data_IF_183821477249
#
_entry.id   IF_183821477249
#
_cell.length_a   1.000
_cell.length_b   1.000
_cell.length_c   1.000
_cell.angle_alpha   90.00
_cell.angle_beta   90.00
_cell.angle_gamma   90.00
#
_symmetry.space_group_name_H-M   'P 1'
#
loop_
_entity.id
_entity.type
_entity.pdbx_description
1 polymer ?
#
# COMPACT_ATOMS: atom_id res chain seq x y z
N UNK A 1 14.14 15.10 -28.65
CA UNK A 1 12.98 13.94 -27.98
C UNK A 1 12.81 14.13 -26.92
N UNK A 2 12.46 13.92 -26.35
CA UNK A 2 12.13 13.68 -24.72
C UNK A 2 11.45 12.47 -24.80
N UNK A 3 12.72 11.64 -24.03
CA UNK A 3 12.51 10.39 -23.80
C UNK A 3 11.94 10.21 -22.47
N UNK A 4 10.42 10.58 -22.34
CA UNK A 4 10.16 10.17 -20.91
C UNK A 4 9.57 8.89 -21.21
N UNK A 5 11.21 8.06 -20.61
CA UNK A 5 11.34 6.85 -19.95
C UNK A 5 9.99 6.87 -18.62
N UNK A 6 9.18 6.21 -19.34
CA UNK A 6 7.91 5.91 -18.13
C UNK A 6 8.71 4.61 -17.22
N UNK A 7 9.32 4.67 -16.24
CA UNK A 7 9.59 3.36 -15.67
C UNK A 7 8.64 3.41 -14.80
N UNK A 8 7.59 3.15 -15.09
CA UNK A 8 6.77 2.24 -14.50
C UNK A 8 6.83 1.05 -13.83
N UNK A 9 7.77 1.13 -13.03
CA UNK A 9 8.09 0.30 -11.91
C UNK A 9 7.09 0.34 -10.92
N UNK A 10 6.32 -0.69 -10.92
CA UNK A 10 5.59 -0.98 -9.18
C UNK A 10 6.45 -0.30 -8.27
N UNK A 11 5.42 0.88 -7.27
CA UNK A 11 6.03 1.31 -6.24
C UNK A 11 4.77 1.57 -5.40
N UNK A 12 5.54 1.69 -4.09
CA UNK A 12 4.41 1.34 -2.89
C UNK A 12 4.03 2.72 -2.61
N UNK A 13 2.94 3.38 -2.94
CA UNK A 13 2.40 4.26 -2.82
C UNK A 13 2.43 5.28 -1.14
N UNK A 14 2.79 4.23 -0.18
CA UNK A 14 2.80 5.00 1.17
C UNK A 14 4.53 4.98 1.31
N UNK A 15 5.56 4.66 0.94
CA UNK A 15 7.13 4.47 1.31
C UNK A 15 7.62 5.34 -0.02
N UNK A 16 6.88 5.04 -1.38
CA UNK A 16 7.28 5.58 -2.46
C UNK A 16 8.75 4.43 -2.98
N UNK A 17 8.73 3.57 -2.79
CA UNK A 17 9.84 2.86 -3.28
C UNK A 17 9.11 1.24 -2.95
N UNK A 18 10.45 0.42 -3.30
CA UNK A 18 9.99 -0.52 -3.70
C UNK A 18 9.29 -1.58 -2.71
N UNK A 19 8.36 -2.39 -3.90
CA UNK A 19 7.43 -3.55 -2.98
C UNK A 19 8.27 -4.56 -2.46
N UNK A 20 8.19 -4.25 -0.77
CA UNK A 20 8.93 -5.23 -0.13
C UNK A 20 7.89 -6.02 0.99
N UNK A 21 7.82 -7.37 0.37
CA UNK A 21 6.77 -7.96 0.65
C UNK A 21 5.17 -7.54 0.66
N UNK A 22 4.82 -7.08 -0.42
CA UNK A 22 3.63 -6.87 -1.11
C UNK A 22 2.54 -7.49 -0.77
N UNK A 23 1.36 -6.76 -0.24
CA UNK A 23 0.22 -7.60 0.15
C UNK A 23 -0.89 -6.82 -0.95
N UNK A 24 -1.49 -7.74 -1.06
CA UNK A 24 -2.82 -7.38 -1.58
C UNK A 24 -3.83 -6.99 -0.80
N UNK A 25 -4.96 -6.00 -0.30
CA UNK A 25 -5.55 -5.55 -0.10
C UNK A 25 -7.01 -6.27 -0.72
N UNK A 26 -8.15 -6.25 -0.06
CA UNK A 26 -9.46 -6.25 -0.06
C UNK A 26 -9.85 -4.95 -1.68
N UNK A 27 -9.73 -4.11 -1.57
CA UNK A 27 -9.84 -3.47 -2.50
C UNK A 27 -8.99 -3.26 -3.47
N UNK A 28 -8.12 -4.27 -3.77
CA UNK A 28 -7.47 -4.69 -5.42
C UNK A 28 -5.86 -3.84 -5.13
N UNK A 29 -5.56 -3.20 -4.43
CA UNK A 29 -4.32 -2.42 -4.81
C UNK A 29 -3.42 -3.32 -3.67
N UNK A 30 -1.85 -3.22 -3.78
CA UNK A 30 -0.96 -3.65 -3.66
C UNK A 30 0.13 -2.71 -2.78
N UNK A 31 0.12 -2.93 -1.35
CA UNK A 31 0.71 -2.18 -0.62
C UNK A 31 2.23 -2.94 0.23
N UNK A 32 3.23 -2.55 1.00
CA UNK A 32 4.12 -2.89 1.57
C UNK A 32 3.21 -3.59 2.91
N UNK A 33 3.76 -4.95 3.04
CA UNK A 33 2.99 -4.86 4.34
C UNK A 33 3.71 -4.40 6.20
N UNK A 34 4.90 -3.69 5.97
CA UNK A 34 5.15 -2.66 6.51
C UNK A 34 4.67 -1.70 6.67
N UNK A 35 4.37 -1.13 5.78
CA UNK A 35 3.55 0.29 5.46
C UNK A 35 1.73 0.14 6.05
N UNK A 36 1.39 -1.20 5.49
CA UNK A 36 0.27 -1.01 6.18
C UNK A 36 0.02 -1.09 7.91
N UNK A 37 0.98 -2.10 8.10
CA UNK A 37 1.12 -2.72 10.25
C UNK A 37 1.69 -1.39 10.63
N UNK A 38 2.71 -0.63 10.26
CA UNK A 38 2.86 1.23 10.48
C UNK A 38 1.68 1.99 10.51
N UNK A 39 0.92 2.11 9.68
CA UNK A 39 -0.36 2.61 9.02
C UNK A 39 -1.36 2.41 10.38
N UNK A 40 -1.68 1.48 10.26
CA UNK A 40 -2.47 0.47 11.42
C UNK A 40 -2.16 0.44 13.03
N UNK A 41 -0.71 0.56 13.29
CA UNK A 41 -0.32 0.97 14.50
C UNK A 41 -0.75 2.03 14.63
N UNK A 42 -1.04 3.04 14.66
CA UNK A 42 -1.45 4.62 14.94
C UNK A 42 -3.16 4.57 15.64
N UNK A 43 -3.44 3.40 15.74
CA UNK A 43 -5.00 3.26 16.61
C UNK A 43 -5.85 2.33 15.79
N UNK A 44 -5.77 2.96 14.15
CA UNK A 44 -6.72 1.85 13.62
C UNK A 44 -6.66 0.89 13.36
N UNK A 45 -7.74 -0.01 13.41
CA UNK A 45 -7.70 -1.40 12.59
C UNK A 45 -8.22 -1.56 11.61
N UNK A 46 -8.26 -0.11 10.83
CA UNK A 46 -8.66 0.10 9.46
C UNK A 46 -7.73 1.04 8.87
N UNK A 47 -7.66 0.54 7.67
CA UNK A 47 -6.36 0.90 6.76
C UNK A 47 -7.07 1.60 5.66
N UNK A 48 -6.81 2.98 5.79
CA UNK A 48 -7.99 3.61 4.30
C UNK A 48 -6.77 3.15 3.08
N UNK A 49 -7.38 2.84 2.23
CA UNK A 49 -6.27 2.38 0.79
C UNK A 49 -5.80 4.16 0.05
N UNK A 50 -4.56 4.71 0.18
CA UNK A 50 -3.96 6.13 -0.34
C UNK A 50 -4.62 5.90 -1.53
N UNK A 51 -5.15 4.47 -2.72
CA UNK A 51 -5.42 5.19 -3.95
C UNK A 51 -6.68 4.90 -4.60
N UNK A 52 -7.35 4.53 -3.33
CA UNK A 52 -9.26 4.84 -4.00
C UNK A 52 -10.04 4.57 -2.68
N UNK A 53 -9.34 5.36 -1.44
CA UNK A 53 -9.82 5.92 -0.58
C UNK A 53 -11.04 4.77 0.17
N UNK A 54 -10.66 3.48 -0.02
CA UNK A 54 -11.46 2.39 0.70
C UNK A 54 -10.45 2.07 2.16
N UNK A 55 -12.02 2.14 3.13
CA UNK A 55 -11.54 1.25 4.49
C UNK A 55 -11.43 -0.34 4.39
N UNK A 56 -10.14 -0.06 4.23
CA UNK A 56 -9.55 -1.67 4.61
C UNK A 56 -9.46 -2.03 5.92
N UNK A 57 -10.08 -3.32 6.40
CA UNK A 57 -10.26 -3.67 7.90
C UNK A 57 -9.29 -4.69 7.11
N UNK A 58 -8.12 -5.05 8.36
CA UNK A 58 -6.81 -5.47 8.52
C UNK A 58 -7.63 -6.26 9.57
N UNK A 59 -7.81 -7.93 9.56
CA UNK A 59 -7.93 -8.60 10.63
C UNK A 59 -6.39 -8.75 11.19
N UNK A 60 -6.44 -8.77 12.81
CA UNK A 60 -5.65 -8.92 13.60
C UNK A 60 -5.03 -10.70 13.39
N UNK A 61 -4.03 -10.29 12.45
CA UNK A 61 -3.61 -11.99 12.46
C UNK A 61 -3.15 -12.69 13.64
N UNK A 62 -3.81 -13.89 13.90
CA UNK A 62 -3.83 -14.18 15.05
C UNK A 62 -2.38 -15.04 15.00
#
# INVERSE_FOLDING_TARGET
>A
MATASASNTPECSICFGSFEKPKIVPCGHTFCLWCIERFIADKTKTFPCPICNQDIRIPKRG
#
